data_IF_016472517460
#
_entry.id   IF_016472517460
#
_cell.length_a   1.000
_cell.length_b   1.000
_cell.length_c   1.000
_cell.angle_alpha   90.00
_cell.angle_beta   90.00
_cell.angle_gamma   90.00
#
_symmetry.space_group_name_H-M   'P 1'
#
loop_
_entity.id
_entity.type
_entity.pdbx_description
1 polymer ?
#
# COMPACT_ATOMS: atom_id res chain seq x y z
N UNK A 1 -24.86 -17.44 0.92
CA UNK A 1 -24.90 -15.85 0.25
C UNK A 1 -25.33 -15.41 1.53
N UNK A 2 -24.39 -14.52 2.25
CA UNK A 2 -24.49 -13.44 3.94
C UNK A 2 -24.79 -12.36 3.85
N UNK A 3 -24.61 -11.81 2.25
CA UNK A 3 -25.47 -10.41 2.04
C UNK A 3 -24.49 -9.52 2.15
N UNK A 4 -23.50 -10.02 2.38
CA UNK A 4 -22.29 -8.73 2.25
C UNK A 4 -21.63 -8.46 0.85
N UNK A 5 -21.41 -7.16 1.01
CA UNK A 5 -21.22 -6.25 -0.69
C UNK A 5 -19.89 -6.78 -0.96
N UNK A 6 -18.68 -6.66 0.62
CA UNK A 6 -17.67 -6.97 0.53
C UNK A 6 -16.66 -7.99 1.21
N UNK A 7 -16.27 -8.85 1.28
CA UNK A 7 -15.38 -9.82 1.63
C UNK A 7 -13.67 -9.70 1.15
N UNK A 8 -13.19 -9.05 2.93
CA UNK A 8 -11.62 -8.61 2.78
C UNK A 8 -11.19 -10.15 3.24
N UNK A 9 -10.12 -10.87 2.53
CA UNK A 9 -9.13 -12.26 2.73
C UNK A 9 -7.82 -11.27 3.49
N UNK A 10 -8.14 -11.73 4.67
CA UNK A 10 -6.49 -11.35 5.04
C UNK A 10 -5.67 -12.23 4.42
N UNK A 11 -4.18 -12.33 3.60
CA UNK A 11 -3.31 -13.25 3.46
C UNK A 11 -2.45 -13.04 4.49
N UNK A 12 -1.80 -14.52 4.57
CA UNK A 12 0.10 -14.60 5.41
C UNK A 12 0.74 -13.76 4.15
N UNK A 13 2.07 -13.05 4.67
CA UNK A 13 2.78 -12.94 4.10
C UNK A 13 3.79 -13.75 3.22
N UNK A 14 4.05 -13.70 1.84
CA UNK A 14 4.48 -14.71 0.67
C UNK A 14 3.91 -15.30 -0.03
N UNK A 15 3.97 -16.37 -0.82
CA UNK A 15 3.74 -17.37 -1.89
C UNK A 15 2.98 -18.25 -1.55
N UNK A 16 3.07 -18.91 0.04
CA UNK A 16 2.77 -20.52 0.26
C UNK A 16 1.01 -20.27 0.20
N UNK A 17 1.27 -22.21 0.19
CA UNK A 17 -0.29 -22.21 0.06
C UNK A 17 -1.13 -21.48 0.42
N UNK A 18 -1.32 -20.86 1.68
CA UNK A 18 -2.37 -20.11 1.93
C UNK A 18 -2.52 -18.43 1.56
N UNK A 19 -1.48 -17.91 1.29
CA UNK A 19 -1.68 -16.55 0.18
C UNK A 19 -2.29 -17.25 -1.46
N UNK A 20 -2.11 -18.50 -1.80
CA UNK A 20 -2.83 -18.36 -3.14
C UNK A 20 -4.02 -19.19 -2.73
N UNK A 21 -4.33 -19.63 -1.65
CA UNK A 21 -6.16 -20.05 -1.13
C UNK A 21 -7.06 -19.17 -1.03
N UNK A 22 -6.11 -17.84 -0.07
CA UNK A 22 -7.20 -16.46 -0.18
C UNK A 22 -7.15 -15.79 -1.70
N UNK A 23 -5.91 -15.82 -2.14
CA UNK A 23 -6.01 -14.99 -3.60
C UNK A 23 -6.97 -16.00 -4.92
N UNK A 24 -7.14 -16.91 -4.84
CA UNK A 24 -7.68 -17.56 -5.78
C UNK A 24 -8.96 -17.37 -6.25
N UNK A 25 -10.18 -16.80 -5.06
CA UNK A 25 -11.40 -16.81 -5.40
C UNK A 25 -11.84 -15.06 -5.67
N UNK A 26 -10.63 -13.98 -5.64
CA UNK A 26 -10.66 -13.16 -5.43
C UNK A 26 -10.58 -12.54 -6.81
N UNK A 27 -12.03 -11.50 -6.63
CA UNK A 27 -11.90 -10.21 -7.24
C UNK A 27 -11.28 -9.11 -7.84
N UNK A 28 -10.82 -8.50 -6.83
CA UNK A 28 -9.67 -7.38 -6.75
C UNK A 28 -8.67 -7.83 -5.65
N UNK A 29 -7.17 -7.86 -5.51
CA UNK A 29 -6.11 -8.12 -5.29
C UNK A 29 -5.48 -6.25 -4.91
N UNK A 30 -5.22 -6.47 -3.51
CA UNK A 30 -4.64 -5.51 -3.23
C UNK A 30 -3.31 -5.85 -2.42
N UNK A 31 -2.23 -5.29 -3.42
CA UNK A 31 -0.65 -5.60 -3.46
C UNK A 31 -0.21 -4.81 -2.37
N UNK A 32 -0.04 -5.20 -0.88
CA UNK A 32 0.83 -4.01 -0.43
C UNK A 32 2.28 -4.60 0.15
N UNK A 33 3.05 -3.40 -0.11
CA UNK A 33 4.80 -3.24 -0.46
C UNK A 33 5.05 -2.45 0.36
N UNK A 34 6.71 -2.29 0.63
CA UNK A 34 7.66 -1.15 1.13
C UNK A 34 8.24 -0.95 0.21
N UNK A 35 9.16 0.21 0.33
CA UNK A 35 9.86 0.92 -1.10
C UNK A 35 11.28 0.97 -0.66
N UNK A 36 11.26 -0.69 -0.33
CA UNK A 36 12.42 -1.64 -0.37
C UNK A 36 12.54 -2.24 -1.73
N UNK A 37 13.89 -2.80 -2.21
CA UNK A 37 14.22 -3.54 -3.72
C UNK A 37 13.66 -5.45 -3.09
N UNK A 38 13.93 -5.64 -1.94
CA UNK A 38 12.92 -7.37 -1.68
C UNK A 38 11.31 -7.04 -1.81
N UNK A 39 10.59 -6.24 -1.00
CA UNK A 39 9.68 -6.20 -0.64
C UNK A 39 9.25 -6.18 -2.46
N UNK A 40 9.43 -4.80 -3.11
CA UNK A 40 8.79 -4.96 -4.32
C UNK A 40 9.14 -6.00 -5.06
N UNK A 41 10.41 -6.61 -5.26
CA UNK A 41 10.72 -7.86 -5.80
C UNK A 41 9.78 -9.59 -5.66
N UNK A 42 9.36 -9.36 -4.12
CA UNK A 42 8.63 -10.23 -3.65
C UNK A 42 6.89 -9.81 -4.43
N UNK A 43 6.84 -8.62 -3.92
CA UNK A 43 5.14 -8.18 -4.59
C UNK A 43 5.26 -8.75 -6.12
N UNK A 44 6.46 -8.22 -7.15
CA UNK A 44 6.41 -8.59 -8.31
C UNK A 44 6.16 -10.39 -8.39
N UNK A 45 6.24 -11.59 -7.67
CA UNK A 45 6.37 -12.61 -8.09
C UNK A 45 4.74 -12.90 -7.43
N UNK A 46 4.47 -12.46 -6.31
CA UNK A 46 2.69 -12.13 -6.04
C UNK A 46 2.08 -11.88 -7.57
N UNK A 47 2.19 -11.21 -8.08
CA UNK A 47 1.54 -10.56 -9.25
C UNK A 47 1.87 -11.83 -10.18
N UNK A 48 2.75 -12.32 -10.34
CA UNK A 48 2.76 -13.02 -11.14
C UNK A 48 1.88 -14.84 -10.92
N UNK A 49 2.16 -14.51 -9.84
CA UNK A 49 1.11 -15.77 -9.45
C UNK A 49 -0.43 -15.54 -9.49
N UNK A 50 -0.95 -14.72 -9.19
CA UNK A 50 -2.23 -13.99 -9.70
C UNK A 50 -2.62 -14.04 -11.18
N UNK A 51 -1.64 -13.50 -11.80
CA UNK A 51 -2.09 -13.70 -13.04
C UNK A 51 -2.01 -14.99 -13.58
N UNK A 52 -1.53 -16.18 -13.28
CA UNK A 52 -1.19 -17.63 -13.88
C UNK A 52 -2.14 -18.56 -12.84
N UNK A 53 -2.69 -18.56 -11.63
CA UNK A 53 -3.01 -19.29 -10.95
C UNK A 53 -4.13 -19.16 -10.06
N UNK A 54 -4.52 -17.64 -10.47
CA UNK A 54 -6.12 -17.70 -10.16
C UNK A 54 -7.19 -18.13 -10.61
N UNK A 55 -8.44 -18.25 -10.21
CA UNK A 55 -9.57 -18.95 -10.86
C UNK A 55 -9.87 -17.92 -12.17
N UNK A 56 -9.93 -17.18 -12.33
CA UNK A 56 -9.89 -16.02 -13.20
C UNK A 56 -8.97 -16.05 -14.60
N UNK A 57 -7.89 -16.30 -14.13
CA UNK A 57 -6.86 -16.65 -14.68
C UNK A 57 -6.84 -18.68 -15.80
N UNK A 58 -8.01 -19.48 -14.60
CA UNK A 58 -7.90 -20.54 -15.58
C UNK A 58 -8.82 -20.45 -16.26
N UNK A 59 -9.88 -19.92 -16.04
CA UNK A 59 -11.27 -19.76 -16.37
C UNK A 59 -11.42 -18.83 -17.73
N UNK A 60 -10.35 -18.11 -18.00
CA UNK A 60 -10.45 -17.23 -18.79
C UNK A 60 -11.53 -15.88 -18.72
N UNK A 61 -12.03 -15.83 -17.64
CA UNK A 61 -12.76 -14.41 -17.30
C UNK A 61 -11.81 -13.48 -16.94
N UNK A 62 -12.99 -11.97 -16.48
CA UNK A 62 -12.07 -10.82 -16.86
C UNK A 62 -10.87 -11.09 -15.44
N UNK A 63 -9.94 -10.69 -16.05
CA UNK A 63 -9.06 -10.35 -15.00
C UNK A 63 -8.64 -10.52 -13.34
N UNK A 64 -8.13 -10.75 -12.53
CA UNK A 64 -8.06 -10.05 -11.15
C UNK A 64 -8.08 -8.92 -11.45
N UNK A 65 -8.40 -7.28 -10.52
CA UNK A 65 -7.87 -6.15 -10.74
C UNK A 65 -6.83 -6.22 -9.84
N UNK A 66 -5.42 -5.72 -10.33
CA UNK A 66 -4.21 -5.62 -9.47
C UNK A 66 -4.55 -3.97 -8.95
N UNK A 67 -4.06 -3.63 -7.44
CA UNK A 67 -3.63 -2.30 -6.79
C UNK A 67 -2.50 -2.28 -6.07
N UNK A 68 -2.09 -1.31 -5.74
CA UNK A 68 -0.93 -0.96 -5.30
C UNK A 68 -1.07 -0.22 -4.60
N UNK A 69 -0.83 -0.80 -3.27
CA UNK A 69 -0.53 0.37 -1.62
C UNK A 69 0.45 0.30 -1.38
N UNK A 70 1.50 1.55 -1.15
CA UNK A 70 2.99 1.48 -0.23
C UNK A 70 3.12 1.82 0.61
N UNK A 71 3.07 1.07 1.39
CA UNK A 71 3.51 1.41 3.14
C UNK A 71 4.59 1.90 3.92
N UNK A 72 4.53 2.46 4.68
CA UNK A 72 6.12 3.36 5.35
C UNK A 72 7.01 3.92 4.63
N UNK A 73 6.24 4.64 3.64
CA UNK A 73 6.69 5.44 2.54
C UNK A 73 7.20 6.60 3.64
N UNK A 74 8.38 7.23 3.07
CA UNK A 74 8.99 8.49 3.69
C UNK A 74 10.48 9.04 2.80
N UNK A 75 9.34 10.12 2.32
CA UNK A 75 8.96 11.21 1.22
C UNK A 75 11.09 11.46 1.31
N UNK A 76 11.02 11.69 2.60
CA UNK A 76 12.85 12.45 3.37
C UNK A 76 13.89 11.41 2.93
N UNK A 77 13.52 9.93 3.13
CA UNK A 77 14.20 8.85 2.81
C UNK A 77 14.39 8.39 1.11
N UNK A 78 13.67 8.65 0.41
CA UNK A 78 13.67 8.69 -0.96
C UNK A 78 14.82 9.73 -1.34
N UNK A 79 14.37 11.19 -0.97
CA UNK A 79 15.01 12.19 -1.48
C UNK A 79 16.75 12.15 -1.18
N UNK A 80 17.04 10.94 -0.01
CA UNK A 80 18.55 10.38 0.79
C UNK A 80 18.60 9.23 -0.24
N UNK A 81 17.86 8.70 -1.07
CA UNK A 81 18.82 7.65 -1.66
C UNK A 81 18.20 6.36 -0.88
N UNK A 82 17.46 6.21 0.36
CA UNK A 82 17.64 5.31 1.05
C UNK A 82 16.44 4.66 0.85
N UNK A 83 15.64 4.79 -0.28
CA UNK A 83 14.49 4.04 -0.18
C UNK A 83 13.66 4.45 -1.92
N UNK A 84 13.62 3.25 -2.65
CA UNK A 84 13.14 3.76 -3.63
C UNK A 84 11.84 4.23 -4.41
N UNK A 85 11.92 5.30 -4.84
CA UNK A 85 11.19 6.19 -5.50
C UNK A 85 9.50 5.51 -6.08
N UNK A 86 8.17 6.47 -5.82
CA UNK A 86 6.77 5.61 -6.38
C UNK A 86 7.26 5.31 -7.74
N UNK A 87 7.63 6.36 -8.66
CA UNK A 87 8.24 6.16 -10.19
C UNK A 87 8.81 4.65 -10.10
N UNK A 88 9.98 4.31 -9.50
CA UNK A 88 10.84 3.61 -9.68
C UNK A 88 9.84 1.83 -9.56
N UNK A 89 9.05 1.95 -8.28
CA UNK A 89 7.86 0.76 -7.89
C UNK A 89 6.87 0.94 -9.31
N UNK A 90 6.55 1.67 -9.23
CA UNK A 90 5.22 1.81 -10.61
C UNK A 90 6.33 1.35 -11.69
N UNK A 91 7.28 1.11 -12.30
CA UNK A 91 7.64 1.02 -13.38
C UNK A 91 7.97 -0.56 -13.19
N UNK A 92 8.81 -0.89 -11.99
CA UNK A 92 8.92 -2.37 -11.85
C UNK A 92 7.38 -3.09 -11.83
N UNK A 93 6.30 -2.78 -11.02
CA UNK A 93 5.14 -3.48 -10.65
C UNK A 93 3.95 -3.49 -11.73
N UNK A 94 3.84 -2.39 -12.14
CA UNK A 94 2.83 -1.60 -13.20
C UNK A 94 1.29 -2.07 -13.34
N UNK A 95 1.46 -2.21 -11.85
CA UNK A 95 -0.29 -1.89 -11.41
C UNK A 95 -1.06 -0.74 -10.58
N UNK A 96 -2.21 -0.28 -10.92
CA UNK A 96 -2.35 1.30 -10.27
C UNK A 96 -2.32 1.15 -9.02
N UNK A 97 -1.20 2.50 -8.72
CA UNK A 97 -1.14 3.08 -7.50
C UNK A 97 -2.42 3.68 -6.86
N UNK A 98 -2.66 2.86 -5.55
CA UNK A 98 -4.27 3.68 -5.38
C UNK A 98 -3.69 4.40 -3.69
N UNK A 99 -2.89 4.18 -3.32
CA UNK A 99 -2.67 4.84 -1.86
C UNK A 99 -0.71 4.62 -1.66
N UNK A 100 -0.64 5.57 -0.80
CA UNK A 100 1.15 5.79 -0.07
C UNK A 100 0.17 6.19 1.47
N UNK A 101 0.79 5.17 2.41
CA UNK A 101 1.01 4.99 3.78
C UNK A 101 2.27 5.65 4.53
N UNK A 102 2.13 7.06 4.81
CA UNK A 102 3.51 7.13 5.36
C UNK A 102 4.22 6.66 6.32
N UNK A 103 5.22 6.46 7.01
CA UNK A 103 5.99 6.24 8.56
C UNK A 103 5.34 7.43 8.98
N UNK A 104 4.60 6.34 10.10
CA UNK A 104 3.67 7.50 11.21
C UNK A 104 4.02 7.07 12.66
N UNK A 105 4.76 7.47 13.61
CA UNK A 105 5.15 7.19 15.59
C UNK A 105 3.47 7.51 15.72
N UNK A 106 2.27 7.31 15.14
CA UNK A 106 1.19 6.81 15.60
C UNK A 106 0.61 5.30 15.59
N UNK A 107 1.27 4.66 14.30
CA UNK A 107 0.62 3.38 14.56
C UNK A 107 1.14 2.41 15.43
N UNK A 108 2.09 2.35 16.10
CA UNK A 108 2.44 1.83 16.78
C UNK A 108 1.84 1.18 18.06
N UNK A 109 1.82 2.57 18.73
CA UNK A 109 1.08 2.84 20.18
C UNK A 109 -0.39 2.68 19.81
N UNK A 110 -0.69 2.99 18.58
CA UNK A 110 -2.43 2.39 18.36
C UNK A 110 -2.31 1.18 18.57
N UNK A 111 -1.52 0.70 18.03
CA UNK A 111 -1.52 -1.34 17.42
C UNK A 111 -1.63 -1.79 19.05
N UNK A 112 -0.99 -1.21 20.07
CA UNK A 112 -0.05 -1.66 21.35
C UNK A 112 -1.29 -1.02 22.01
N UNK A 113 -2.42 -0.52 21.89
CA UNK A 113 -3.71 -0.34 22.49
C UNK A 113 -5.34 -0.88 21.91
N UNK A 114 -4.88 -1.55 21.11
CA UNK A 114 -5.79 -2.31 19.90
C UNK A 114 -6.56 -1.59 19.57
N UNK A 115 -5.91 -0.71 19.47
CA UNK A 115 -6.76 0.76 18.45
C UNK A 115 -6.35 0.54 17.23
N UNK A 116 -6.92 0.83 16.06
CA UNK A 116 -6.66 0.89 14.56
C UNK A 116 -6.43 2.34 14.30
N UNK A 117 -5.48 2.38 13.59
CA UNK A 117 -4.93 4.05 13.54
C UNK A 117 -5.68 4.92 12.88
N UNK A 118 -7.26 4.36 12.31
CA UNK A 118 -7.90 5.14 10.96
C UNK A 118 -8.78 5.64 12.15
N UNK A 119 -8.73 5.58 13.54
CA UNK A 119 -9.58 6.13 14.39
C UNK A 119 -8.73 7.56 15.04
N UNK A 120 -7.75 8.13 14.71
CA UNK A 120 -6.67 8.79 15.20
C UNK A 120 -7.16 10.36 14.02
N UNK A 121 -8.21 10.25 13.85
CA UNK A 121 -8.58 11.42 12.77
C UNK A 121 -6.84 12.21 12.06
N UNK A 122 -6.24 12.98 12.96
CA UNK A 122 -5.21 13.67 12.67
C UNK A 122 -3.82 12.73 12.30
N UNK A 123 -3.75 11.74 12.45
CA UNK A 123 -2.70 10.27 11.82
C UNK A 123 -2.30 10.63 10.35
N UNK A 124 -1.08 11.51 9.74
CA UNK A 124 -1.07 10.63 8.66
C UNK A 124 -1.50 9.84 7.85
N UNK A 125 -1.09 8.47 8.48
CA UNK A 125 -1.59 7.18 7.94
C UNK A 125 -3.29 6.74 8.06
N UNK A 126 -3.75 7.65 9.24
CA UNK A 126 -5.47 7.73 8.90
C UNK A 126 -5.89 7.92 8.07
N UNK A 127 -5.13 9.23 7.80
CA UNK A 127 -5.75 9.88 6.27
C UNK A 127 -5.16 9.55 4.95
N UNK A 128 -4.33 8.88 5.29
CA UNK A 128 -4.20 8.15 4.00
C UNK A 128 -4.96 7.35 3.73
N UNK A 129 -4.98 6.08 4.92
CA UNK A 129 -5.58 5.08 4.87
C UNK A 129 -7.36 5.64 4.07
N UNK A 130 -8.19 6.68 5.14
CA UNK A 130 -9.50 7.38 4.45
C UNK A 130 -9.34 7.19 2.94
N UNK A 131 -7.99 8.38 2.37
CA UNK A 131 -7.94 8.39 1.08
C UNK A 131 -7.78 7.18 -0.18
N UNK A 132 -7.09 5.85 0.62
CA UNK A 132 -7.38 4.76 -0.22
C UNK A 132 -8.44 4.17 -0.34
N UNK A 133 -9.06 4.08 1.02
CA UNK A 133 -10.91 3.59 0.85
C UNK A 133 -11.36 4.35 -0.80
N UNK A 134 -11.17 5.81 -0.11
CA UNK A 134 -12.32 6.22 -1.04
C UNK A 134 -11.26 6.28 -2.80
N UNK A 135 -10.88 6.10 -2.90
CA UNK A 135 -10.00 5.66 -4.61
C UNK A 135 -10.58 4.27 -4.63
N UNK A 136 -10.54 3.51 -3.59
CA UNK A 136 -10.88 2.02 -4.58
C UNK A 136 -12.51 2.28 -4.49
N UNK A 137 -13.14 3.23 -3.72
CA UNK A 137 -14.86 3.17 -4.06
C UNK A 137 -14.95 3.72 -5.36
N UNK A 138 -13.98 4.60 -6.42
CA UNK A 138 -13.46 5.58 -7.57
C UNK A 138 -13.99 6.88 -6.99
N UNK A 139 -13.26 7.00 -6.01
CA UNK A 139 -13.00 8.98 -5.90
C UNK A 139 -12.11 9.28 -6.13
N UNK A 140 -12.26 10.49 -6.82
CA UNK A 140 -10.64 10.84 -7.28
C UNK A 140 -9.80 11.93 -5.81
N UNK A 141 -9.11 11.20 -5.10
CA UNK A 141 -8.32 12.41 -4.22
C UNK A 141 -6.67 12.74 -4.96
N UNK A 142 -6.21 13.40 -4.50
CA UNK A 142 -4.57 13.72 -4.42
C UNK A 142 -3.84 12.58 -3.52
N UNK A 143 -2.91 12.01 -3.90
CA UNK A 143 -1.93 11.45 -3.35
C UNK A 143 -1.02 12.60 -1.99
N UNK A 144 -1.59 12.27 -0.68
CA UNK A 144 -1.24 13.00 0.38
C UNK A 144 0.43 12.49 0.43
N UNK A 145 1.69 13.41 1.16
CA UNK A 145 2.46 12.73 2.12
C UNK A 145 3.77 12.32 1.01
N UNK A 146 3.38 12.69 0.06
CA UNK A 146 4.38 11.66 -1.04
C UNK A 146 5.71 12.64 -1.38
N UNK A 147 5.38 13.95 -1.28
CA UNK A 147 6.35 15.44 -1.48
C UNK A 147 7.42 15.30 -0.15
N UNK A 148 8.79 15.92 -0.40
CA UNK A 148 9.75 16.33 0.64
C UNK A 148 9.92 17.54 0.15
N UNK A 149 9.21 18.74 1.58
CA UNK A 149 9.61 19.69 1.36
C UNK A 149 10.81 19.93 2.10
N UNK A 150 12.13 20.38 1.27
CA UNK A 150 13.52 20.51 1.89
C UNK A 150 13.14 21.77 3.34
N UNK A 151 13.41 21.61 4.09
CA UNK A 151 13.52 22.67 5.48
C UNK A 151 14.14 24.21 4.60
N UNK A 152 13.57 25.17 3.88
CA UNK A 152 14.15 26.37 4.17
C UNK A 152 15.67 27.14 4.49
N UNK A 153 16.57 27.78 4.04
CA UNK A 153 17.74 27.95 4.65
C UNK A 153 17.65 28.55 5.88
N UNK A 154 16.57 29.19 6.76
CA UNK A 154 16.12 29.98 7.40
C UNK A 154 16.21 28.89 8.55
N UNK A 155 14.64 28.06 8.40
CA UNK A 155 14.76 26.27 9.34
C UNK A 155 15.65 25.96 9.34
N UNK A 156 17.13 25.68 8.60
CA UNK A 156 18.29 25.36 9.14
C UNK A 156 19.29 26.49 10.01
N UNK A 157 18.99 27.45 9.86
CA UNK A 157 20.05 27.92 10.83
C UNK A 157 19.34 28.55 12.11
N UNK A 158 18.05 28.47 12.62
CA UNK A 158 17.09 28.85 13.40
C UNK A 158 16.66 27.78 14.29
N UNK A 159 16.84 26.49 13.66
CA UNK A 159 15.94 25.22 13.94
C UNK A 159 16.83 23.95 15.26
N UNK A 160 17.93 24.29 15.65
CA UNK A 160 18.35 23.71 16.15
C UNK A 160 17.81 24.21 17.74
N UNK A 161 16.95 22.93 18.19
CA UNK A 161 17.16 22.00 19.62
C UNK A 161 15.87 20.92 19.29
#
# INVERSE_FOLDING_TARGET
>A
DMGFEYIVCDSPAGIETGALMASYFADDALVVTNPEVSSVRDSDRILGILSAKSRRAETSDTPIKEYLLISRYSAKRVADGEMLSLQDIEDILRIKLIGVVPESEDVLPASNQGTPVIHLAESPAAQAYDDIVARYLGEERPLRFVEYEKPGFLKRLFGGK
#
